data_IF_402647332846
#
_entry.id   IF_402647332846
#
_cell.length_a   1.000
_cell.length_b   1.000
_cell.length_c   1.000
_cell.angle_alpha   90.00
_cell.angle_beta   90.00
_cell.angle_gamma   90.00
#
_symmetry.space_group_name_H-M   'P 1'
#
loop_
_entity.id
_entity.type
_entity.pdbx_description
1 polymer ?
#
# COMPACT_ATOMS: atom_id res chain seq x y z
N UNK A 1 28.55 37.10 -46.62
CA UNK A 1 28.05 37.19 -45.35
C UNK A 1 29.40 38.17 -44.12
N UNK A 2 29.09 38.95 -43.47
CA UNK A 2 29.87 40.12 -42.93
C UNK A 2 30.72 38.90 -41.68
N UNK A 3 31.99 39.18 -41.48
CA UNK A 3 33.04 38.29 -41.05
C UNK A 3 32.20 38.60 -39.26
N UNK A 4 31.57 39.53 -38.26
CA UNK A 4 31.22 39.63 -37.72
C UNK A 4 29.73 38.50 -37.25
N UNK A 5 28.85 38.12 -38.54
CA UNK A 5 27.81 37.73 -38.27
C UNK A 5 28.38 36.18 -37.99
N UNK A 6 28.92 35.97 -38.37
CA UNK A 6 29.64 34.07 -38.48
C UNK A 6 29.77 33.98 -36.71
N UNK A 7 30.92 34.74 -36.61
CA UNK A 7 31.57 34.80 -34.99
C UNK A 7 30.50 35.01 -33.78
N UNK A 8 29.41 35.86 -34.06
CA UNK A 8 28.27 35.97 -33.09
C UNK A 8 27.49 34.51 -33.19
N UNK A 9 27.52 33.77 -34.70
CA UNK A 9 26.82 32.80 -34.40
C UNK A 9 27.46 31.67 -33.84
N UNK A 10 28.52 31.95 -33.81
CA UNK A 10 29.11 30.68 -33.54
C UNK A 10 29.62 30.57 -31.53
N UNK A 11 29.20 31.85 -31.23
CA UNK A 11 29.43 32.39 -29.85
C UNK A 11 27.79 31.76 -29.18
N UNK A 12 27.07 32.01 -29.89
CA UNK A 12 25.97 32.13 -29.81
C UNK A 12 25.70 29.83 -29.87
N UNK A 13 26.28 29.56 -30.56
CA UNK A 13 26.04 27.86 -30.80
C UNK A 13 27.07 27.43 -29.78
N UNK A 14 28.15 28.09 -29.41
CA UNK A 14 28.98 27.57 -28.46
C UNK A 14 28.34 27.89 -26.95
N UNK A 15 27.27 29.17 -26.75
CA UNK A 15 26.57 29.33 -25.39
C UNK A 15 25.59 28.38 -25.24
N UNK A 16 24.56 27.71 -25.96
CA UNK A 16 23.35 27.10 -26.46
C UNK A 16 24.21 25.67 -25.95
N UNK A 17 25.63 25.24 -26.42
CA UNK A 17 25.97 23.58 -26.65
C UNK A 17 26.59 23.60 -24.39
N UNK A 18 27.16 24.79 -23.88
CA UNK A 18 27.64 25.44 -22.79
C UNK A 18 26.16 24.45 -21.94
N UNK A 19 24.82 25.39 -22.27
CA UNK A 19 23.53 25.29 -21.53
C UNK A 19 23.25 24.00 -21.64
N UNK A 20 23.24 23.19 -22.77
CA UNK A 20 22.61 21.71 -22.80
C UNK A 20 23.72 21.03 -21.93
N UNK A 21 25.09 21.23 -21.89
CA UNK A 21 26.29 20.39 -21.04
C UNK A 21 25.82 20.85 -19.64
N UNK A 22 25.39 21.67 -18.96
CA UNK A 22 25.81 22.43 -17.67
C UNK A 22 23.90 21.35 -17.08
N UNK A 23 22.80 20.52 -17.46
CA UNK A 23 22.18 19.64 -17.00
C UNK A 23 22.91 18.66 -16.42
N UNK A 24 23.41 18.91 -15.30
CA UNK A 24 24.52 18.09 -14.24
C UNK A 24 22.89 17.41 -13.81
N UNK A 25 23.15 15.79 -13.70
CA UNK A 25 22.77 15.49 -13.25
C UNK A 25 22.31 15.18 -11.52
N UNK A 26 21.86 16.06 -11.16
CA UNK A 26 21.67 16.10 -9.69
C UNK A 26 21.21 14.97 -8.59
N UNK A 27 22.10 14.46 -8.36
CA UNK A 27 22.26 12.71 -8.10
C UNK A 27 21.18 13.15 -6.69
N UNK A 28 19.97 12.69 -6.45
CA UNK A 28 18.69 12.88 -5.66
C UNK A 28 19.80 12.38 -4.21
N UNK A 29 19.71 13.92 -3.58
CA UNK A 29 20.01 14.03 -1.81
C UNK A 29 19.15 12.74 -1.00
N UNK A 30 20.00 11.94 -1.03
CA UNK A 30 18.62 10.36 -0.13
C UNK A 30 19.02 10.96 1.11
N UNK A 31 17.86 10.38 1.71
CA UNK A 31 18.01 10.65 3.30
C UNK A 31 19.25 9.20 4.38
N UNK A 32 19.63 10.07 5.14
CA UNK A 32 20.68 9.15 5.40
C UNK A 32 19.73 7.53 6.08
N UNK A 33 20.55 6.63 6.30
CA UNK A 33 20.16 5.37 6.68
C UNK A 33 20.23 5.36 8.05
N UNK A 34 19.25 5.71 9.00
CA UNK A 34 19.53 6.09 10.30
C UNK A 34 19.24 4.37 11.50
N UNK A 35 18.43 3.88 10.91
CA UNK A 35 17.93 2.42 11.00
C UNK A 35 16.76 1.96 10.32
N UNK A 36 15.98 0.62 10.70
CA UNK A 36 14.83 -0.01 10.38
C UNK A 36 13.78 0.95 9.73
N UNK A 37 13.38 1.94 10.48
CA UNK A 37 12.30 3.34 9.99
C UNK A 37 13.11 4.60 10.18
N UNK A 38 12.86 5.50 8.83
CA UNK A 38 13.30 6.50 8.58
C UNK A 38 12.66 7.33 8.45
N UNK A 39 11.72 8.40 9.33
CA UNK A 39 10.51 8.52 9.41
C UNK A 39 11.18 10.49 8.78
N UNK A 40 11.41 10.81 8.05
CA UNK A 40 11.91 12.16 7.82
C UNK A 40 10.54 13.32 7.38
N UNK A 41 9.39 12.26 7.24
CA UNK A 41 7.92 13.39 6.86
C UNK A 41 7.07 13.34 7.86
N UNK A 42 7.62 12.91 9.44
CA UNK A 42 7.40 13.59 10.32
C UNK A 42 5.42 12.85 10.35
N UNK A 43 5.19 11.21 9.72
CA UNK A 43 4.11 10.76 9.62
C UNK A 43 3.98 9.56 10.91
N UNK A 44 5.01 9.41 11.62
CA UNK A 44 4.21 8.62 12.42
C UNK A 44 4.86 8.70 13.98
N UNK A 45 3.68 8.58 14.35
CA UNK A 45 4.24 8.15 16.52
C UNK A 45 5.66 7.63 16.26
N UNK A 46 5.96 7.97 17.83
CA UNK A 46 7.35 7.55 18.37
C UNK A 46 6.87 6.09 19.04
N UNK A 47 5.63 6.08 19.03
CA UNK A 47 4.96 4.47 19.23
C UNK A 47 4.94 3.57 18.49
N UNK A 48 4.40 4.05 17.26
CA UNK A 48 4.51 3.48 15.76
C UNK A 48 5.98 2.97 15.49
N UNK A 49 6.87 3.77 15.42
CA UNK A 49 8.21 3.94 15.08
C UNK A 49 8.86 2.70 16.40
N UNK A 50 8.81 2.97 17.38
CA UNK A 50 9.29 1.63 18.08
C UNK A 50 8.80 0.18 17.93
N UNK A 51 7.79 0.17 17.14
CA UNK A 51 7.05 -1.42 17.24
C UNK A 51 7.21 -1.59 16.14
N UNK A 52 7.58 -0.64 15.14
CA UNK A 52 8.30 -1.11 13.95
C UNK A 52 9.28 -1.48 13.76
N UNK A 53 10.19 -1.07 14.45
CA UNK A 53 11.82 -0.91 14.61
C UNK A 53 11.92 -2.60 15.35
N UNK A 54 11.01 -2.71 17.08
CA UNK A 54 11.20 -3.58 17.38
C UNK A 54 11.05 -5.28 16.49
N UNK A 55 9.88 -5.19 15.40
CA UNK A 55 9.48 -5.91 14.62
C UNK A 55 10.56 -6.37 13.40
N UNK A 56 10.93 -5.36 13.08
CA UNK A 56 11.75 -5.49 12.04
C UNK A 56 13.25 -6.35 12.53
N UNK A 57 13.63 -5.36 13.59
CA UNK A 57 14.32 -6.23 14.29
C UNK A 57 14.17 -8.01 14.65
N UNK A 58 13.16 -8.04 15.15
CA UNK A 58 12.90 -9.37 15.25
C UNK A 58 13.26 -10.54 14.03
N UNK A 59 12.32 -10.18 12.53
CA UNK A 59 12.26 -10.03 11.33
C UNK A 59 14.01 -11.24 11.39
N UNK A 60 14.70 -9.56 11.00
CA UNK A 60 16.25 -9.77 11.02
C UNK A 60 17.12 -10.92 11.85
N UNK A 61 17.21 -10.81 12.85
CA UNK A 61 17.37 -11.68 13.92
C UNK A 61 16.48 -13.43 13.61
N UNK A 62 15.54 -13.30 13.28
CA UNK A 62 15.07 -14.77 13.11
C UNK A 62 15.42 -15.39 11.51
N UNK A 63 15.65 -14.96 10.41
CA UNK A 63 15.81 -15.39 8.95
C UNK A 63 17.19 -14.82 8.26
N UNK A 64 17.76 -13.46 8.86
CA UNK A 64 18.43 -12.71 8.34
C UNK A 64 18.14 -11.24 7.39
N UNK A 65 16.70 -11.39 6.85
CA UNK A 65 15.95 -10.75 5.80
C UNK A 65 16.17 -9.32 6.93
N UNK A 66 16.08 -8.05 6.02
CA UNK A 66 16.41 -7.03 5.95
C UNK A 66 15.00 -6.41 5.19
N UNK A 67 13.95 -5.70 6.17
CA UNK A 67 13.17 -4.85 5.66
C UNK A 67 13.32 -3.15 6.81
N UNK A 68 12.87 -2.31 5.34
CA UNK A 68 13.38 -0.82 6.07
C UNK A 68 11.67 -0.43 5.74
N UNK A 69 11.51 0.73 6.78
CA UNK A 69 10.57 1.48 6.85
C UNK A 69 10.55 3.02 6.09
N UNK A 70 10.53 3.61 5.28
CA UNK A 70 11.07 5.31 5.07
C UNK A 70 9.59 5.93 4.84
N UNK A 71 9.50 7.13 5.34
CA UNK A 71 8.18 8.35 4.76
C UNK A 71 9.23 9.47 4.75
N UNK A 72 9.05 9.95 3.66
CA UNK A 72 9.57 11.05 2.64
C UNK A 72 8.55 11.94 2.49
N UNK A 73 9.15 13.30 2.90
CA UNK A 73 8.04 14.49 2.64
C UNK A 73 7.79 14.88 1.27
N UNK A 74 8.65 14.30 -0.02
CA UNK A 74 8.70 14.15 -1.14
C UNK A 74 9.94 13.52 -2.17
N UNK A 75 9.51 13.70 -3.34
CA UNK A 75 10.51 12.59 -4.54
C UNK A 75 11.29 13.46 -5.08
N UNK A 76 11.44 15.10 -4.75
CA UNK A 76 12.31 15.91 -5.82
C UNK A 76 11.75 15.59 -7.17
N UNK A 77 10.57 15.23 -7.74
CA UNK A 77 10.35 15.50 -8.98
C UNK A 77 10.46 13.78 -9.73
N UNK A 78 10.93 12.84 -8.67
CA UNK A 78 10.96 11.42 -9.45
C UNK A 78 10.09 10.09 -9.29
N UNK A 79 9.80 9.45 -9.93
CA UNK A 79 8.79 8.92 -9.63
C UNK A 79 9.31 7.72 -8.82
N UNK A 80 8.34 7.10 -7.49
CA UNK A 80 8.76 6.34 -6.85
C UNK A 80 9.21 5.24 -7.16
N UNK A 81 8.64 4.28 -8.15
CA UNK A 81 9.84 2.99 -8.68
C UNK A 81 11.21 3.65 -8.90
N UNK A 82 11.58 4.54 -9.86
CA UNK A 82 12.56 5.34 -9.89
C UNK A 82 13.79 5.80 -8.74
N UNK A 83 13.00 6.39 -7.55
CA UNK A 83 13.40 6.76 -6.31
C UNK A 83 13.84 5.36 -5.51
N UNK A 84 12.58 4.97 -5.37
CA UNK A 84 12.72 3.46 -4.35
C UNK A 84 13.76 2.53 -5.06
N UNK A 85 13.95 1.99 -6.06
CA UNK A 85 15.25 1.34 -6.49
C UNK A 85 16.51 2.01 -6.35
N UNK A 86 16.83 3.42 -6.75
CA UNK A 86 17.92 4.15 -6.34
C UNK A 86 18.15 4.02 -4.35
N UNK A 87 17.24 4.28 -3.84
CA UNK A 87 17.44 4.55 -2.44
C UNK A 87 17.59 2.98 -1.80
N UNK A 88 16.98 2.47 -2.44
CA UNK A 88 17.34 0.69 -1.87
C UNK A 88 18.87 0.04 -2.22
N UNK A 89 19.42 0.72 -3.26
CA UNK A 89 20.78 0.24 -3.81
C UNK A 89 22.29 1.33 -3.22
N UNK A 90 21.09 2.50 -2.70
CA UNK A 90 22.24 3.55 -1.88
C UNK A 90 22.71 3.22 -0.40
N UNK A 91 21.42 2.67 0.07
CA UNK A 91 21.12 1.82 1.36
C UNK A 91 21.74 0.64 1.19
N UNK A 92 21.99 -0.06 0.53
CA UNK A 92 22.39 -1.54 0.47
C UNK A 92 21.48 -2.38 1.58
N UNK A 93 20.45 -2.31 0.89
CA UNK A 93 19.34 -3.31 2.25
C UNK A 93 19.38 -4.32 1.82
N UNK A 94 19.65 -5.45 2.49
CA UNK A 94 19.82 -7.09 2.18
C UNK A 94 21.74 -6.76 2.33
N UNK A 95 21.17 -8.63 2.66
CA UNK A 95 23.20 -8.81 2.54
C UNK A 95 23.50 -9.26 0.71
N UNK A 96 24.90 -9.05 0.55
CA UNK A 96 25.16 -8.70 -0.72
C UNK A 96 25.01 -10.63 -1.26
N UNK A 97 25.20 -11.16 -1.15
CA UNK A 97 24.95 -12.57 -1.82
C UNK A 97 23.43 -13.00 -1.57
N UNK A 98 22.65 -12.79 -0.80
CA UNK A 98 21.15 -13.09 -0.36
C UNK A 98 20.14 -12.37 -1.22
N UNK A 99 20.61 -11.08 -1.70
CA UNK A 99 19.71 -9.81 -1.71
C UNK A 99 18.03 -9.97 -0.96
N UNK A 100 18.25 -10.19 0.07
CA UNK A 100 17.54 -10.51 0.83
C UNK A 100 16.71 -8.93 1.79
N UNK A 101 16.54 -8.27 1.05
CA UNK A 101 16.48 -6.68 1.28
C UNK A 101 14.98 -6.33 0.47
N UNK A 102 14.18 -5.40 1.64
CA UNK A 102 12.81 -4.91 1.23
C UNK A 102 12.68 -3.59 1.76
N UNK A 103 12.19 -2.64 0.96
CA UNK A 103 12.22 -0.95 1.51
C UNK A 103 10.10 -1.02 1.40
N UNK A 104 9.61 -0.33 2.18
CA UNK A 104 8.64 0.58 2.34
C UNK A 104 8.38 1.56 2.16
N UNK A 105 8.32 2.63 0.89
CA UNK A 105 8.47 3.79 0.81
C UNK A 105 7.06 4.45 0.99
N UNK A 106 6.94 5.56 1.55
CA UNK A 106 5.59 6.64 1.73
C UNK A 106 6.05 7.69 1.41
N UNK A 107 5.68 8.79 0.06
CA UNK A 107 6.05 9.91 -0.46
C UNK A 107 4.87 10.93 -0.01
N UNK A 108 5.25 11.43 0.89
CA UNK A 108 3.98 12.51 1.45
C UNK A 108 3.09 13.55 0.72
N UNK A 109 4.14 14.52 -0.13
CA UNK A 109 3.32 15.06 -1.39
C UNK A 109 2.86 14.32 -2.44
N UNK A 110 3.68 13.18 -2.76
CA UNK A 110 2.84 12.62 -3.77
C UNK A 110 1.35 11.68 -3.62
N UNK A 111 1.40 11.48 -2.88
CA UNK A 111 0.31 10.40 -1.92
C UNK A 111 0.55 9.61 -2.42
N UNK A 112 2.36 8.57 -2.28
CA UNK A 112 2.55 7.59 -3.30
C UNK A 112 3.42 6.32 -2.22
N UNK A 113 2.61 5.39 -2.37
CA UNK A 113 3.11 4.05 -1.35
C UNK A 113 4.17 3.18 -2.89
N UNK A 114 4.97 2.58 -1.73
CA UNK A 114 5.76 1.61 -2.62
C UNK A 114 6.41 0.59 -2.07
N UNK A 115 6.57 -0.46 -1.84
CA UNK A 115 7.28 -1.42 -1.23
C UNK A 115 7.95 -2.04 -2.66
N UNK A 116 9.21 -1.88 -2.66
CA UNK A 116 10.55 -2.41 -2.98
C UNK A 116 11.27 -3.35 -2.99
N UNK A 117 11.19 -4.54 -3.48
CA UNK A 117 12.15 -5.82 -3.34
C UNK A 117 13.18 -6.50 -3.90
N UNK A 118 14.05 -6.79 -3.01
CA UNK A 118 15.06 -7.35 -3.44
C UNK A 118 15.11 -9.06 -4.14
N UNK A 119 15.91 -9.62 -5.40
CA UNK A 119 15.73 -10.57 -5.65
C UNK A 119 15.63 -11.78 -4.49
N UNK A 120 16.45 -12.09 -3.68
CA UNK A 120 16.06 -12.88 -2.66
C UNK A 120 15.02 -13.19 -2.31
N UNK A 121 13.95 -12.23 -2.18
CA UNK A 121 12.58 -12.09 -1.39
C UNK A 121 11.55 -12.12 -2.45
N UNK A 122 12.03 -12.28 -3.85
CA UNK A 122 10.92 -12.14 -4.96
C UNK A 122 9.84 -13.40 -4.59
N UNK A 123 10.29 -14.38 -4.53
CA UNK A 123 9.48 -15.40 -4.24
C UNK A 123 8.55 -15.69 -3.17
N UNK A 124 8.67 -14.96 -1.72
CA UNK A 124 7.89 -14.65 -1.14
C UNK A 124 6.91 -13.54 -1.20
N UNK A 125 7.59 -12.31 -1.49
CA UNK A 125 7.07 -11.00 -1.37
C UNK A 125 7.15 -10.83 -2.99
N UNK A 126 5.89 -11.42 -3.80
CA UNK A 126 5.81 -10.97 -4.72
C UNK A 126 4.76 -9.56 -5.13
N UNK A 127 5.26 -9.45 -6.49
CA UNK A 127 4.52 -7.78 -7.11
C UNK A 127 3.51 -8.22 -6.63
N UNK A 128 2.64 -9.13 -7.17
CA UNK A 128 1.40 -9.38 -6.74
C UNK A 128 0.93 -9.04 -4.92
N UNK A 129 1.60 -10.05 -4.39
CA UNK A 129 1.45 -9.77 -3.08
C UNK A 129 1.48 -8.33 -2.18
N UNK A 130 3.16 -7.81 -2.43
CA UNK A 130 2.85 -6.44 -2.22
C UNK A 130 1.98 -5.48 -2.69
N UNK A 131 1.39 -5.47 -3.83
CA UNK A 131 0.38 -5.05 -4.27
C UNK A 131 -1.09 -5.02 -3.70
N UNK A 132 -1.69 -6.16 -3.26
CA UNK A 132 -2.61 -6.29 -2.28
C UNK A 132 -2.41 -5.78 -1.14
N UNK A 133 -0.63 -5.74 -0.35
CA UNK A 133 -0.78 -5.35 1.19
C UNK A 133 -0.95 -3.30 0.73
N UNK A 134 -0.67 -3.15 -0.25
CA UNK A 134 -0.64 -1.51 -0.68
C UNK A 134 -2.11 -1.18 -0.68
N UNK A 135 -3.04 -1.60 -1.55
CA UNK A 135 -4.20 -1.24 -1.61
C UNK A 135 -5.65 -1.86 -0.91
N UNK A 136 -5.22 -2.80 -0.33
CA UNK A 136 -6.05 -3.50 0.82
C UNK A 136 -5.64 -3.26 2.37
N UNK A 137 -4.78 -2.98 2.56
CA UNK A 137 -4.24 -2.61 3.89
C UNK A 137 -3.61 -1.23 4.66
N UNK A 138 -2.80 -0.61 3.48
CA UNK A 138 -2.39 0.46 3.40
C UNK A 138 -2.82 1.51 3.53
N UNK A 139 -3.71 1.72 1.85
CA UNK A 139 -4.31 2.81 1.50
C UNK A 139 -5.73 2.96 2.41
N UNK A 140 -6.09 1.98 2.48
CA UNK A 140 -7.70 1.99 3.26
C UNK A 140 -7.44 2.73 4.95
N UNK A 141 -6.71 2.75 5.53
CA UNK A 141 -5.75 2.85 6.53
C UNK A 141 -5.62 5.13 6.47
N UNK A 142 -4.89 4.94 5.23
CA UNK A 142 -4.52 6.61 4.78
C UNK A 142 -5.64 7.05 4.64
N UNK A 143 -6.44 6.76 3.68
CA UNK A 143 -7.59 7.16 3.74
C UNK A 143 -8.53 7.94 4.17
N UNK A 144 -8.29 7.02 5.83
CA UNK A 144 -9.25 7.46 7.12
C UNK A 144 -8.04 8.85 8.20
N UNK A 145 -7.00 8.72 7.15
CA UNK A 145 -5.91 9.75 8.24
C UNK A 145 -5.01 8.82 9.47
N UNK A 146 -5.60 7.40 9.21
CA UNK A 146 -4.70 6.49 10.31
C UNK A 146 -3.25 6.18 9.67
N UNK A 147 -2.49 6.91 9.62
CA UNK A 147 -1.01 6.50 8.97
C UNK A 147 -0.26 5.47 9.88
N UNK A 148 0.23 5.78 11.42
CA UNK A 148 0.56 4.72 12.16
C UNK A 148 0.00 3.15 12.18
N UNK A 149 -1.53 3.02 11.81
CA UNK A 149 -2.30 1.61 11.48
C UNK A 149 -1.73 0.74 10.12
N UNK A 150 -1.92 2.11 8.96
CA UNK A 150 -1.94 1.54 8.05
C UNK A 150 0.04 0.66 7.62
N UNK A 151 0.94 1.90 8.21
CA UNK A 151 2.29 1.58 7.75
C UNK A 151 2.36 -0.24 9.03
N UNK A 152 1.79 0.11 10.29
CA UNK A 152 1.93 -0.74 10.92
C UNK A 152 1.74 -2.17 10.40
N UNK A 153 0.46 -2.18 9.93
CA UNK A 153 -0.41 -3.43 9.23
C UNK A 153 -0.07 -3.72 8.23
N UNK A 154 0.70 -2.77 7.27
CA UNK A 154 1.63 -2.81 6.47
C UNK A 154 2.49 -3.71 6.53
N UNK A 155 3.35 -3.08 7.46
CA UNK A 155 4.46 -3.75 7.91
C UNK A 155 4.50 -5.25 8.19
N UNK A 156 3.45 -5.71 9.07
CA UNK A 156 3.35 -6.95 9.74
C UNK A 156 2.67 -7.54 8.66
N UNK A 157 1.79 -7.87 7.25
CA UNK A 157 1.83 -8.42 6.43
C UNK A 157 2.67 -8.58 5.75
N UNK A 158 3.99 -7.43 5.26
CA UNK A 158 5.50 -8.27 4.71
C UNK A 158 6.04 -9.07 5.61
N UNK A 159 6.21 -9.11 6.79
CA UNK A 159 6.94 -9.66 7.83
C UNK A 159 6.38 -10.53 8.00
N UNK A 160 5.11 -11.19 7.96
CA UNK A 160 4.57 -12.09 7.83
C UNK A 160 4.59 -13.36 6.61
N UNK A 161 4.35 -12.41 5.34
CA UNK A 161 4.89 -13.58 3.70
C UNK A 161 6.77 -13.80 3.98
N UNK A 162 6.97 -13.37 5.25
CA UNK A 162 8.60 -13.81 4.59
C UNK A 162 9.10 -14.16 5.82
N UNK A 163 8.08 -15.10 6.25
CA UNK A 163 8.09 -15.95 7.37
C UNK A 163 8.63 -15.36 8.95
N UNK A 164 8.05 -14.12 9.31
CA UNK A 164 8.68 -13.80 10.40
C UNK A 164 6.84 -13.94 11.18
N UNK A 165 7.11 -14.12 12.52
CA UNK A 165 6.38 -13.61 13.39
C UNK A 165 5.90 -12.12 13.86
N UNK A 166 5.39 -11.14 13.15
CA UNK A 166 4.53 -10.07 13.60
C UNK A 166 3.73 -10.07 14.96
N UNK A 167 3.14 -9.31 15.30
CA UNK A 167 2.10 -9.02 16.67
C UNK A 167 0.53 -9.74 15.72
N UNK A 168 -0.01 -10.63 16.48
CA UNK A 168 -1.04 -11.61 15.72
C UNK A 168 -2.23 -10.09 15.85
N UNK A 169 -2.63 -9.10 16.45
CA UNK A 169 -3.42 -7.91 16.87
C UNK A 169 -3.18 -7.62 15.04
N UNK A 170 -1.90 -6.93 14.38
CA UNK A 170 -1.69 -6.44 13.70
C UNK A 170 -1.82 -7.68 12.22
N UNK A 171 -1.61 -8.38 12.30
CA UNK A 171 -2.12 -9.21 11.34
C UNK A 171 -3.29 -9.62 11.24
N UNK A 172 -4.21 -9.59 12.24
CA UNK A 172 -5.90 -9.73 11.94
C UNK A 172 -6.43 -8.26 11.75
N UNK A 173 -5.94 -7.44 12.17
CA UNK A 173 -6.47 -5.73 11.60
C UNK A 173 -5.93 -6.59 10.30
N UNK A 174 -4.86 -5.88 9.67
CA UNK A 174 -4.79 -6.15 8.08
C UNK A 174 -5.85 -7.33 7.84
N UNK A 175 -6.27 -8.75 7.97
CA UNK A 175 -6.80 -9.12 6.99
C UNK A 175 -7.97 -8.84 7.61
N UNK A 176 -8.68 -8.12 8.48
CA UNK A 176 -10.06 -7.41 8.60
C UNK A 176 -10.51 -6.61 7.42
N UNK A 177 -9.40 -5.38 7.30
CA UNK A 177 -9.43 -4.71 6.26
C UNK A 177 -9.36 -4.88 5.22
N UNK A 178 -8.81 -6.32 4.87
CA UNK A 178 -9.18 -6.73 3.96
C UNK A 178 -10.44 -7.61 3.59
N UNK A 179 -10.83 -8.01 4.20
CA UNK A 179 -12.30 -8.62 4.26
C UNK A 179 -13.59 -7.48 4.27
N UNK A 180 -13.40 -6.89 5.03
CA UNK A 180 -14.54 -5.08 4.97
C UNK A 180 -14.35 -4.79 3.28
N UNK A 181 -13.48 -4.56 2.98
CA UNK A 181 -13.54 -3.95 1.45
C UNK A 181 -13.91 -4.78 0.55
N UNK A 182 -14.22 -6.24 0.64
CA UNK A 182 -14.64 -7.10 -0.33
C UNK A 182 -16.72 -7.32 -0.06
N UNK A 183 -16.52 -7.47 1.35
CA UNK A 183 -17.99 -6.67 1.97
C UNK A 183 -18.85 -5.59 1.28
N UNK A 184 -18.08 -4.68 1.31
CA UNK A 184 -18.61 -3.21 0.75
C UNK A 184 -18.46 -3.34 -0.43
N UNK A 185 -17.40 -3.76 -1.59
CA UNK A 185 -17.61 -4.05 -3.25
C UNK A 185 -18.90 -4.91 -3.44
N UNK A 186 -19.47 -5.70 -2.87
CA UNK A 186 -19.90 -6.83 -2.69
C UNK A 186 -21.58 -6.45 -2.83
N UNK A 187 -21.89 -4.91 -2.43
CA UNK A 187 -22.87 -4.25 -1.95
C UNK A 187 -23.54 -3.99 -3.38
N UNK A 188 -24.63 -4.50 -3.87
CA UNK A 188 -25.56 -3.83 -4.89
C UNK A 188 -26.00 -2.66 -4.95
N UNK A 189 -25.13 -1.47 -5.80
CA UNK A 189 -25.54 -0.19 -5.35
C UNK A 189 -26.62 -0.35 -5.86
N UNK A 190 -27.76 0.71 -4.70
CA UNK A 190 -29.13 0.86 -5.16
C UNK A 190 -29.41 1.56 -6.71
N UNK A 191 -28.83 1.71 -7.09
CA UNK A 191 -28.73 2.05 -8.78
C UNK A 191 -29.01 0.77 -9.15
N UNK A 192 -27.91 -0.07 -9.48
CA UNK A 192 -27.90 -1.51 -10.20
C UNK A 192 -29.23 -2.44 -9.40
N UNK A 193 -29.51 -2.53 -8.52
CA UNK A 193 -30.78 -3.36 -7.77
C UNK A 193 -31.93 -2.62 -8.44
N UNK A 194 -32.20 -1.23 -8.60
CA UNK A 194 -33.30 -0.30 -8.54
C UNK A 194 -33.25 -1.03 -10.58
N UNK A 195 -32.10 -1.06 -11.12
CA UNK A 195 -32.07 -0.94 -12.82
C UNK A 195 -32.59 -2.12 -12.83
N UNK A 196 -31.81 -3.24 -12.23
CA UNK A 196 -32.20 -5.13 -12.54
C UNK A 196 -34.02 -5.28 -12.17
N UNK A 197 -34.82 -4.67 -11.11
CA UNK A 197 -36.04 -4.82 -11.33
C UNK A 197 -36.88 -3.82 -11.93
N UNK A 198 -36.37 -2.63 -12.27
CA UNK A 198 -36.87 -1.71 -13.90
C UNK A 198 -36.44 -2.73 -15.29
N UNK A 199 -35.58 -3.24 -15.01
CA UNK A 199 -35.30 -4.29 -16.28
C UNK A 199 -36.40 -5.45 -16.33
N UNK A 200 -36.26 -5.87 -15.51
CA UNK A 200 -37.60 -7.24 -15.15
C UNK A 200 -39.11 -6.36 -15.39
N UNK A 201 -39.45 -5.52 -14.38
CA UNK A 201 -40.62 -4.95 -15.08
C UNK A 201 -40.88 -4.86 -16.46
N UNK A 202 -40.00 -4.26 -17.19
CA UNK A 202 -39.90 -3.76 -18.59
C UNK A 202 -39.83 -5.12 -19.48
N UNK A 203 -39.44 -6.19 -19.06
CA UNK A 203 -39.28 -7.64 -19.74
C UNK A 203 -40.64 -8.62 -19.73
N UNK A 204 -41.21 -7.87 -18.31
CA UNK A 204 -42.94 -8.87 -17.53
C UNK A 204 -43.83 -7.71 -18.77
N UNK A 205 -44.00 -6.67 -18.95
CA UNK A 205 -44.46 -5.55 -19.54
C UNK A 205 -44.59 -6.21 -21.05
N UNK A 206 -43.32 -6.08 -21.90
CA UNK A 206 -43.08 -6.84 -23.08
C UNK A 206 -44.07 -7.92 -23.06
N UNK A 207 -43.45 -8.88 -22.49
CA UNK A 207 -44.30 -10.39 -22.71
C UNK A 207 -45.01 -10.90 -22.04
N UNK A 208 -45.69 -10.06 -21.55
CA UNK A 208 -47.00 -10.16 -20.23
C UNK A 208 -48.28 -9.65 -20.87
N UNK A 209 -48.14 -8.49 -21.96
CA UNK A 209 -49.03 -7.61 -22.59
C UNK A 209 -50.12 -8.51 -23.70
N UNK A 210 -50.30 -10.18 -23.54
CA UNK A 210 -51.18 -10.71 -24.79
C UNK A 210 -52.00 -11.99 -24.10
N UNK A 211 -52.88 -11.32 -23.57
CA UNK A 211 -54.29 -12.66 -23.30
C UNK A 211 -55.10 -12.21 -22.46
N UNK A 212 -56.15 -11.97 -22.81
CA UNK A 212 -57.90 -11.58 -22.30
C UNK A 212 -58.32 -12.57 -22.20
N UNK A 213 -59.25 -13.21 -21.04
CA UNK A 213 -59.95 -14.13 -21.03
C UNK A 213 -61.03 -13.71 -19.44
N UNK A 214 -62.15 -13.48 -19.78
CA UNK A 214 -63.32 -13.92 -19.22
C UNK A 214 -63.51 -15.02 -18.27
N UNK A 215 -63.45 -15.27 -16.99
CA UNK A 215 -64.41 -16.54 -16.35
C UNK A 215 -63.97 -17.04 -15.03
N UNK A 216 -64.84 -16.02 -14.12
CA UNK A 216 -65.93 -16.72 -13.23
C UNK A 216 -64.88 -17.35 -12.03
N UNK A 217 -65.66 -16.78 -11.03
CA UNK A 217 -66.19 -17.79 -9.40
C UNK A 217 -64.97 -17.65 -8.48
N UNK A 218 -65.19 -16.78 -7.44
CA UNK A 218 -65.78 -17.26 -6.22
C UNK A 218 -65.02 -17.84 -5.06
N UNK A 219 -64.02 -17.31 -4.23
CA UNK A 219 -64.37 -18.12 -2.49
C UNK A 219 -63.36 -18.76 -2.08
N UNK A 220 -62.41 -18.28 -0.74
CA UNK A 220 -62.05 -18.78 0.40
C UNK A 220 -60.77 -18.91 0.48
N UNK A 221 -59.93 -18.58 1.78
CA UNK A 221 -60.62 -18.27 2.77
C UNK A 221 -58.99 -18.15 3.67
N UNK A 222 -58.71 -16.76 4.64
CA UNK A 222 -57.81 -16.76 5.86
C UNK A 222 -56.58 -16.57 5.29
N UNK A 223 -56.20 -14.94 6.27
CA UNK A 223 -56.20 -14.90 7.26
C UNK A 223 -54.76 -15.96 8.39
N UNK A 224 -54.06 -15.55 8.96
CA UNK A 224 -53.41 -14.35 9.22
C UNK A 224 -51.75 -15.01 9.79
N UNK A 225 -50.62 -14.05 10.24
CA UNK A 225 -49.52 -14.11 10.91
C UNK A 225 -49.17 -14.95 11.89
N UNK A 226 -47.89 -15.36 12.01
CA UNK A 226 -46.95 -15.23 13.26
C UNK A 226 -45.55 -14.77 13.16
N UNK A 227 -44.86 -14.06 14.36
CA UNK A 227 -43.76 -13.47 14.91
C UNK A 227 -43.34 -14.67 15.37
N UNK A 228 -41.74 -15.15 15.51
CA UNK A 228 -40.73 -14.66 16.96
C UNK A 228 -39.21 -14.24 16.58
N UNK A 229 -38.83 -13.29 17.31
CA UNK A 229 -37.50 -12.62 16.63
C UNK A 229 -36.65 -12.99 18.43
N UNK A 230 -35.34 -13.38 18.10
CA UNK A 230 -34.00 -13.29 19.04
C UNK A 230 -33.09 -12.72 18.76
N UNK A 231 -32.14 -11.96 18.79
CA UNK A 231 -31.78 -11.61 20.38
C UNK A 231 -30.47 -11.59 21.08
N UNK A 232 -29.50 -10.96 20.73
CA UNK A 232 -28.79 -10.75 21.84
C UNK A 232 -26.88 -11.76 21.54
N UNK A 233 -25.68 -11.75 21.78
CA UNK A 233 -25.27 -10.67 22.51
C UNK A 233 -24.44 -11.22 23.55
N UNK A 234 -22.84 -10.95 23.15
CA UNK A 234 -21.79 -11.05 24.13
C UNK A 234 -20.52 -11.03 23.20
N UNK A 235 -18.98 -10.36 23.69
CA UNK A 235 -18.97 -9.09 24.74
C UNK A 235 -17.45 -9.82 25.22
N UNK A 236 -16.24 -9.64 25.08
CA UNK A 236 -14.91 -9.14 26.04
C UNK A 236 -13.97 -9.98 25.57
N UNK A 237 -12.91 -9.29 26.28
CA UNK A 237 -11.34 -9.90 26.45
C UNK A 237 -10.26 -9.66 26.19
N UNK A 238 -10.03 -8.54 27.02
CA UNK A 238 -8.32 -7.53 26.42
C UNK A 238 -7.64 -8.45 27.66
N UNK A 239 -6.26 -8.43 27.46
CA UNK A 239 -4.75 -8.85 27.78
C UNK A 239 -3.66 -8.05 27.60
N UNK A 240 -3.07 -7.46 28.37
CA UNK A 240 -2.53 -6.55 28.50
C UNK A 240 -0.58 -7.22 28.16
N UNK A 241 0.69 -5.82 27.90
CA UNK A 241 1.48 -5.45 28.69
C UNK A 241 3.01 -6.65 28.20
N UNK A 242 3.78 -6.08 27.71
CA UNK A 242 5.46 -6.50 27.97
C UNK A 242 6.17 -5.45 27.06
N UNK A 243 6.63 -4.04 27.98
CA UNK A 243 7.37 -3.18 27.99
C UNK A 243 9.23 -4.02 27.77
N UNK A 244 10.00 -3.89 26.62
CA UNK A 244 11.17 -4.00 26.46
C UNK A 244 12.15 -2.90 26.10
N UNK A 245 12.75 -2.34 26.31
CA UNK A 245 14.33 -1.46 25.76
C UNK A 245 15.30 -2.29 25.44
N UNK A 246 15.66 -1.82 24.22
CA UNK A 246 16.72 -2.26 23.82
C UNK A 246 16.92 -0.53 22.50
N UNK A 247 17.80 0.00 22.66
CA UNK A 247 19.47 -0.38 23.04
C UNK A 247 19.94 -0.52 21.14
N UNK A 248 19.82 1.13 21.14
CA UNK A 248 20.41 1.52 19.69
C UNK A 248 21.97 0.95 19.47
N UNK A 249 22.14 -0.45 18.84
CA UNK A 249 23.39 -0.40 18.11
C UNK A 249 22.94 -0.25 16.65
N UNK A 250 23.68 0.39 15.91
CA UNK A 250 23.91 0.95 14.22
C UNK A 250 23.19 0.14 13.15
N UNK A 251 22.43 0.19 12.74
CA UNK A 251 21.80 -0.11 11.58
C UNK A 251 22.81 0.28 10.43
N UNK A 252 23.32 -0.27 9.70
CA UNK A 252 24.06 -0.31 8.37
C UNK A 252 23.62 -1.78 7.35
N UNK A 253 23.40 -0.85 6.47
CA UNK A 253 22.61 -2.21 5.25
C UNK A 253 23.97 -3.16 4.74
N UNK A 254 23.68 -4.60 4.83
CA UNK A 254 24.56 -5.81 4.05
C UNK A 254 24.86 -5.43 2.73
N UNK A 255 24.61 -4.70 1.87
CA UNK A 255 24.52 -4.47 0.36
C UNK A 255 24.15 -5.15 -0.51
N UNK A 256 23.08 -5.75 -0.23
CA UNK A 256 21.93 -6.16 -1.05
C UNK A 256 21.54 -5.85 -2.16
N UNK A 257 21.10 -6.68 -3.39
CA UNK A 257 21.25 -5.77 -4.93
C UNK A 257 19.40 -5.74 -5.40
N UNK A 258 18.83 -4.78 -5.62
CA UNK A 258 16.96 -4.37 -6.33
C UNK A 258 17.37 -4.53 -7.68
N UNK A 259 16.33 -5.01 -7.91
CA UNK A 259 15.70 -5.43 -9.06
C UNK A 259 15.24 -4.04 -10.03
N UNK A 260 14.06 -4.02 -8.89
CA UNK A 260 12.88 -2.81 -9.39
C UNK A 260 11.73 -3.38 -9.20
N UNK A 261 12.03 -4.61 -8.59
CA UNK A 261 10.83 -5.48 -8.29
C UNK A 261 9.36 -4.91 -6.91
N UNK A 262 8.47 -5.55 -7.22
CA UNK A 262 7.63 -4.83 -6.02
C UNK A 262 6.53 -4.30 -6.50
N UNK A 263 5.86 -3.26 -5.33
CA UNK A 263 4.57 -2.49 -6.17
C UNK A 263 4.10 -1.22 -5.98
N UNK A 264 3.81 -0.42 -6.83
CA UNK A 264 3.65 1.09 -6.47
C UNK A 264 2.05 1.24 -6.32
N UNK A 265 1.31 2.17 -5.19
CA UNK A 265 -0.52 2.57 -5.12
C UNK A 265 -0.29 3.85 -4.89
N UNK A 266 -1.17 4.51 -4.18
CA UNK A 266 -1.67 6.16 -3.42
C UNK A 266 -2.77 6.04 -2.89
N UNK A 267 -3.12 7.58 -2.06
CA UNK A 267 -4.16 7.66 -1.05
C UNK A 267 -4.37 8.57 -1.31
#
# INVERSE_FOLDING_TARGET
>A
MRPGLRRAFVALVALALIAIACVADAKPDFPKLTGRVVDDAHMLSPAAETRLTRMLAALEQANGDQVVVVTLPDLGGDSIETYGYQLGRAWGIGQKKKNNGALLIIAKKEHAIRIEVGYGLEGQLTDAKSSVIIHQVIEPAFKKGNFDAGVLQGTAAIVQLLGGKPPSELVQQASQAMQHQQHEQRRPSLGHTLMFFVLIIAIVALFGGGGGGRGGRRRRGGFMPWFIPMGGGFGGGAGGFGGGGLGGGGFSGGGGGFGGGGASGGW
#
